data_IF_166280306033
#
_entry.id   IF_166280306033
#
_cell.length_a   1.000
_cell.length_b   1.000
_cell.length_c   1.000
_cell.angle_alpha   90.00
_cell.angle_beta   90.00
_cell.angle_gamma   90.00
#
_symmetry.space_group_name_H-M   'P 1'
#
loop_
_entity.id
_entity.type
_entity.pdbx_description
1 polymer ?
#
# COMPACT_ATOMS: atom_id res chain seq x y z
N UNK A 1 3.01 -30.32 -6.56
CA UNK A 1 4.22 -29.59 -6.44
C UNK A 1 3.47 -28.89 -4.85
N UNK A 2 4.73 -28.75 -3.83
CA UNK A 2 4.38 -28.74 -2.91
C UNK A 2 3.45 -27.07 -2.26
N UNK A 3 2.63 -26.72 -1.74
CA UNK A 3 1.75 -26.10 -1.72
C UNK A 3 1.62 -25.43 -0.16
N UNK A 4 2.50 -24.53 0.09
CA UNK A 4 2.05 -23.88 1.13
C UNK A 4 0.97 -23.45 1.61
N UNK A 5 0.19 -22.58 0.82
CA UNK A 5 -0.86 -22.33 1.39
C UNK A 5 -1.88 -22.63 -0.04
N UNK A 6 -3.10 -23.43 0.87
CA UNK A 6 -4.39 -23.45 -0.24
C UNK A 6 -4.88 -22.17 -0.70
N UNK A 7 -5.07 -21.91 -2.05
CA UNK A 7 -4.92 -20.32 -2.36
C UNK A 7 -7.12 -20.49 -3.03
N UNK A 8 -7.18 -22.13 -3.19
CA UNK A 8 -8.49 -21.71 -3.60
C UNK A 8 -9.49 -21.65 -2.47
N UNK A 9 -8.98 -22.61 -1.15
CA UNK A 9 -9.79 -22.82 -0.31
C UNK A 9 -9.62 -21.12 0.78
N UNK A 10 -8.54 -20.48 0.50
CA UNK A 10 -8.58 -18.70 1.12
C UNK A 10 -9.49 -18.02 0.03
N UNK A 11 -9.73 -18.52 -1.31
CA UNK A 11 -10.56 -17.71 -1.94
C UNK A 11 -12.04 -18.00 -1.82
N UNK A 12 -12.65 -19.43 -1.14
CA UNK A 12 -13.89 -19.55 -0.63
C UNK A 12 -13.79 -19.04 0.59
N UNK A 13 -13.21 -19.36 1.39
CA UNK A 13 -12.87 -19.01 2.38
C UNK A 13 -13.34 -17.04 2.62
N UNK A 14 -12.81 -16.34 2.14
CA UNK A 14 -12.69 -15.03 1.44
C UNK A 14 -14.19 -14.37 1.14
N UNK A 15 -14.82 -15.41 0.50
CA UNK A 15 -15.93 -15.05 -0.49
C UNK A 15 -17.25 -15.86 0.40
N UNK A 16 -16.80 -16.65 1.03
CA UNK A 16 -17.71 -16.92 2.23
C UNK A 16 -17.78 -15.70 3.29
N UNK A 17 -16.99 -15.08 3.78
CA UNK A 17 -16.85 -14.33 5.36
C UNK A 17 -17.16 -12.84 4.69
N UNK A 18 -16.80 -12.53 3.37
CA UNK A 18 -17.02 -10.92 2.79
C UNK A 18 -18.53 -10.55 2.82
N UNK A 19 -18.80 -10.25 3.99
CA UNK A 19 -20.21 -9.20 3.80
C UNK A 19 -20.55 -8.32 2.82
N UNK A 20 -21.91 -8.55 2.64
CA UNK A 20 -22.29 -7.81 0.85
C UNK A 20 -22.03 -6.19 0.57
N UNK A 21 -22.44 -5.56 2.02
CA UNK A 21 -22.20 -4.11 1.88
C UNK A 21 -23.75 -3.73 2.19
N UNK A 22 -23.69 -2.32 1.78
CA UNK A 22 -25.19 -1.93 1.69
C UNK A 22 -26.20 -2.36 0.93
N UNK A 23 -27.34 -2.36 1.05
CA UNK A 23 -28.60 -3.05 0.33
C UNK A 23 -28.87 -2.00 -0.40
N UNK A 24 -28.59 -1.56 -2.04
CA UNK A 24 -28.66 -0.65 -3.19
C UNK A 24 -29.70 -1.65 -4.21
N UNK A 25 -30.85 -0.49 -4.91
CA UNK A 25 -31.24 -1.55 -6.32
C UNK A 25 -30.24 -1.72 -7.59
N UNK A 26 -30.99 -1.91 -8.41
CA UNK A 26 -29.78 -2.32 -9.36
C UNK A 26 -29.39 -1.07 -10.19
N UNK A 27 -30.84 -0.75 -10.09
CA UNK A 27 -30.28 0.89 -10.86
C UNK A 27 -29.14 1.79 -10.46
N UNK A 28 -29.64 1.81 -8.69
CA UNK A 28 -28.34 2.71 -7.95
C UNK A 28 -27.09 1.92 -7.98
N UNK A 29 -26.96 0.67 -8.32
CA UNK A 29 -26.04 -0.13 -8.31
C UNK A 29 -25.29 0.55 -9.54
N UNK A 30 -25.52 0.51 -10.81
CA UNK A 30 -25.28 0.61 -12.28
C UNK A 30 -24.84 2.26 -12.26
N UNK A 31 -26.24 3.27 -11.74
CA UNK A 31 -25.41 4.30 -11.35
C UNK A 31 -24.21 4.54 -10.50
N UNK A 32 -23.61 3.95 -9.50
CA UNK A 32 -22.54 4.05 -8.48
C UNK A 32 -21.66 3.80 -9.52
N UNK A 33 -21.47 2.37 -10.14
CA UNK A 33 -20.61 1.92 -11.18
C UNK A 33 -20.03 2.92 -12.56
N UNK A 34 -21.38 3.49 -13.07
CA UNK A 34 -21.18 4.28 -14.07
C UNK A 34 -20.08 5.54 -13.43
N UNK A 35 -20.85 6.22 -12.40
CA UNK A 35 -20.14 7.23 -11.99
C UNK A 35 -18.68 7.03 -11.59
N UNK A 36 -18.41 5.78 -10.97
CA UNK A 36 -17.03 5.19 -10.75
C UNK A 36 -15.82 5.77 -11.95
N UNK A 37 -16.37 5.00 -12.99
CA UNK A 37 -15.97 4.93 -14.24
C UNK A 37 -15.60 6.53 -14.55
N UNK A 38 -16.39 6.97 -15.20
CA UNK A 38 -16.60 8.05 -15.06
C UNK A 38 -15.53 9.26 -14.45
N UNK A 39 -15.69 9.42 -12.89
CA UNK A 39 -14.86 10.33 -12.47
C UNK A 39 -13.34 9.69 -12.42
N UNK A 40 -13.17 8.52 -12.53
CA UNK A 40 -11.64 7.77 -13.00
C UNK A 40 -11.30 8.36 -13.54
N UNK A 41 -11.81 8.66 -14.75
CA UNK A 41 -11.28 9.34 -16.13
C UNK A 41 -11.06 10.77 -16.13
N UNK A 42 -12.46 11.76 -15.39
CA UNK A 42 -11.88 13.14 -14.70
C UNK A 42 -10.86 12.84 -14.03
N UNK A 43 -10.83 12.12 -12.89
CA UNK A 43 -9.59 12.37 -11.81
C UNK A 43 -8.38 12.43 -12.52
N UNK A 44 -7.72 11.87 -14.03
CA UNK A 44 -6.91 11.50 -14.18
C UNK A 44 -6.98 12.88 -14.94
N UNK A 45 -7.49 13.59 -15.49
CA UNK A 45 -6.79 14.87 -15.91
C UNK A 45 -6.52 15.48 -14.81
N UNK A 46 -7.14 15.54 -14.25
CA UNK A 46 -6.62 16.64 -12.62
C UNK A 46 -5.63 15.79 -12.18
N UNK A 47 -5.13 14.80 -12.04
CA UNK A 47 -3.71 14.77 -11.67
C UNK A 47 -2.85 14.63 -12.81
N UNK A 48 -3.33 14.64 -13.87
CA UNK A 48 -2.08 14.74 -14.89
C UNK A 48 -1.71 16.03 -14.98
N UNK A 49 -2.91 17.44 -14.93
CA UNK A 49 -3.00 18.68 -14.75
C UNK A 49 -1.96 18.88 -14.01
N UNK A 50 -1.95 18.96 -12.66
CA UNK A 50 -1.85 19.15 -11.38
C UNK A 50 -0.17 18.42 -11.28
N UNK A 51 -0.01 17.28 -11.30
CA UNK A 51 1.21 17.03 -11.36
C UNK A 51 2.79 16.68 -12.19
N UNK A 52 1.95 16.91 -13.63
CA UNK A 52 2.99 17.24 -14.42
C UNK A 52 2.97 15.29 -15.42
N UNK A 53 2.68 14.22 -14.22
CA UNK A 53 3.09 13.10 -14.60
C UNK A 53 2.15 12.48 -15.42
N UNK A 54 2.84 12.13 -16.65
CA UNK A 54 1.45 11.07 -17.19
C UNK A 54 1.95 9.88 -17.64
N UNK A 55 1.33 8.99 -18.03
CA UNK A 55 1.06 7.70 -18.14
C UNK A 55 1.99 7.34 -19.82
N UNK A 56 3.57 6.55 -19.17
CA UNK A 56 3.75 6.13 -20.43
C UNK A 56 3.87 4.50 -20.96
N UNK A 57 2.65 3.97 -20.14
CA UNK A 57 2.51 2.21 -20.47
C UNK A 57 0.91 2.53 -20.60
N UNK A 58 0.69 2.01 -21.38
CA UNK A 58 -1.07 1.16 -21.35
C UNK A 58 -1.07 0.35 -20.40
N UNK A 59 -2.22 1.16 -19.74
CA UNK A 59 -3.15 0.54 -18.79
C UNK A 59 -4.55 -0.33 -18.84
N UNK A 60 -5.33 -0.84 -18.52
CA UNK A 60 -6.33 -1.42 -18.05
C UNK A 60 -7.17 -0.08 -17.56
N UNK A 61 -8.82 -0.26 -17.92
CA UNK A 61 -9.49 0.20 -17.82
C UNK A 61 -9.97 0.12 -16.06
N UNK A 62 -10.69 1.28 -14.96
CA UNK A 62 -10.77 0.70 -13.86
C UNK A 62 -11.51 -0.14 -14.08
N UNK A 63 -10.77 -1.31 -12.52
CA UNK A 63 -12.09 -2.20 -12.55
C UNK A 63 -12.83 -2.02 -11.03
N UNK A 64 -14.17 -1.42 -11.13
CA UNK A 64 -15.32 -1.37 -10.30
C UNK A 64 -15.72 -2.77 -9.80
N UNK A 65 -15.48 -3.51 -8.81
CA UNK A 65 -15.45 -4.30 -7.92
C UNK A 65 -16.21 -4.64 -6.42
N UNK A 66 -17.19 -5.84 -6.19
CA UNK A 66 -17.36 -6.02 -4.63
C UNK A 66 -16.29 -6.51 -3.88
N UNK A 67 -16.73 -7.15 -2.56
CA UNK A 67 -15.93 -7.28 -1.51
C UNK A 67 -15.27 -8.45 -2.16
N UNK A 68 -16.29 -9.67 -2.25
CA UNK A 68 -15.83 -11.05 -2.57
C UNK A 68 -14.77 -10.79 -4.29
N UNK A 69 -15.02 -10.33 -5.02
CA UNK A 69 -14.41 -9.90 -6.08
C UNK A 69 -12.76 -8.97 -5.87
N UNK A 70 -12.89 -8.57 -4.93
CA UNK A 70 -11.42 -7.63 -4.42
C UNK A 70 -10.96 -8.89 -3.70
N UNK A 71 -11.20 -9.67 -2.91
CA UNK A 71 -10.77 -10.57 -1.94
C UNK A 71 -9.94 -11.48 -3.37
N UNK A 72 -11.16 -12.27 -4.37
CA UNK A 72 -10.49 -13.24 -5.13
C UNK A 72 -9.11 -12.39 -5.65
N UNK A 73 -9.60 -11.36 -6.50
CA UNK A 73 -8.37 -10.54 -7.09
C UNK A 73 -6.92 -10.46 -6.48
N UNK A 74 -7.04 -9.94 -5.25
CA UNK A 74 -5.74 -10.24 -4.23
C UNK A 74 -5.39 -11.48 -3.87
N UNK A 75 -6.13 -12.51 -3.74
CA UNK A 75 -5.75 -14.09 -3.76
C UNK A 75 -4.79 -14.39 -4.79
N UNK A 76 -5.05 -13.98 -6.21
CA UNK A 76 -4.65 -14.51 -7.04
C UNK A 76 -3.55 -13.62 -7.05
N UNK A 77 -3.40 -12.38 -7.11
CA UNK A 77 -2.14 -11.88 -6.69
C UNK A 77 -1.08 -12.29 -6.18
N UNK A 78 -1.37 -12.41 -4.80
CA UNK A 78 -0.71 -12.82 -3.77
C UNK A 78 -0.08 -14.23 -4.19
N UNK A 79 -0.88 -15.07 -4.62
CA UNK A 79 -0.10 -16.10 -5.22
C UNK A 79 0.50 -16.37 -6.30
N UNK A 80 0.61 -15.41 -7.54
CA UNK A 80 1.91 -14.99 -8.56
C UNK A 80 2.84 -14.84 -7.97
N UNK A 81 3.08 -14.30 -6.30
CA UNK A 81 4.03 -13.60 -5.69
C UNK A 81 4.77 -14.58 -5.12
N UNK A 82 4.15 -14.95 -3.95
CA UNK A 82 4.76 -15.97 -3.01
C UNK A 82 4.78 -17.42 -3.76
N UNK A 83 4.02 -17.74 -4.40
CA UNK A 83 4.46 -19.21 -5.02
C UNK A 83 6.14 -19.72 -5.49
N UNK A 84 6.45 -18.68 -6.31
CA UNK A 84 7.83 -18.33 -6.58
C UNK A 84 9.04 -18.61 -5.73
N UNK A 85 8.59 -17.64 -4.53
CA UNK A 85 9.23 -17.36 -3.46
C UNK A 85 9.40 -18.69 -2.73
N UNK A 86 8.39 -19.31 -2.69
CA UNK A 86 8.17 -20.51 -1.84
C UNK A 86 8.97 -21.66 -2.56
N UNK A 87 8.91 -21.61 -3.91
CA UNK A 87 9.40 -22.76 -4.13
C UNK A 87 11.19 -22.61 -4.40
N UNK A 88 11.86 -21.49 -4.19
CA UNK A 88 12.83 -21.19 -4.19
C UNK A 88 13.33 -21.42 -2.56
N UNK A 89 12.70 -21.59 -1.44
CA UNK A 89 12.70 -21.46 0.22
C UNK A 89 13.32 -23.15 0.13
N UNK A 90 11.95 -24.14 -1.04
CA UNK A 90 11.84 -25.36 -0.14
C UNK A 90 13.09 -26.19 -0.77
N UNK A 91 14.03 -25.98 -1.72
CA UNK A 91 14.83 -26.87 -2.40
C UNK A 91 14.10 -28.08 -2.53
N UNK A 92 15.01 -29.07 -2.67
CA UNK A 92 14.53 -30.64 -3.11
C UNK A 92 13.90 -31.48 -1.48
N UNK A 93 13.56 -30.82 -0.26
CA UNK A 93 13.46 -31.25 0.64
C UNK A 93 11.62 -31.47 0.91
N UNK A 94 11.44 -32.50 0.68
CA UNK A 94 10.32 -32.80 0.45
C UNK A 94 9.56 -32.93 2.47
N UNK A 95 8.80 -31.94 2.72
CA UNK A 95 8.04 -32.22 4.01
C UNK A 95 7.29 -33.47 3.39
N UNK A 96 7.19 -34.35 4.48
CA UNK A 96 5.51 -35.36 4.54
C UNK A 96 4.81 -34.52 4.08
N UNK A 97 4.27 -35.47 3.17
CA UNK A 97 2.75 -34.89 2.58
C UNK A 97 1.67 -34.87 3.31
N UNK A 98 1.60 -35.43 4.42
CA UNK A 98 0.25 -35.38 5.24
C UNK A 98 0.60 -33.74 5.78
N UNK A 99 1.58 -34.01 6.81
CA UNK A 99 1.77 -32.44 7.62
C UNK A 99 2.10 -31.36 6.19
N UNK A 100 2.01 -31.74 5.22
CA UNK A 100 2.29 -30.39 4.29
C UNK A 100 0.17 -29.62 4.39
N UNK A 101 -0.24 -30.78 3.82
CA UNK A 101 -1.68 -30.38 3.70
C UNK A 101 -2.80 -30.05 4.45
N UNK A 102 -2.44 -30.34 6.05
CA UNK A 102 -3.07 -29.79 6.84
C UNK A 102 -2.46 -28.17 7.09
N UNK A 103 -1.21 -28.02 6.80
CA UNK A 103 -0.80 -26.79 7.38
C UNK A 103 -0.79 -25.69 6.34
N UNK A 104 -0.97 -26.34 4.82
CA UNK A 104 -1.16 -25.47 3.54
C UNK A 104 -2.99 -25.13 3.44
N UNK A 105 -3.91 -26.29 4.01
CA UNK A 105 -4.91 -25.70 4.40
C UNK A 105 -5.44 -24.80 5.32
N UNK A 106 -4.62 -24.95 6.47
CA UNK A 106 -5.00 -24.04 7.47
C UNK A 106 -4.35 -22.12 7.46
N UNK A 107 -3.04 -22.34 6.76
CA UNK A 107 -2.57 -21.27 6.33
C UNK A 107 -3.98 -20.38 5.12
N UNK A 108 -4.51 -21.29 4.21
CA UNK A 108 -5.42 -20.70 3.57
C UNK A 108 -6.34 -20.40 3.93
N UNK A 109 -6.99 -21.17 5.05
CA UNK A 109 -8.44 -20.20 5.94
C UNK A 109 -7.77 -19.16 6.19
N UNK A 110 -6.93 -18.96 7.14
CA UNK A 110 -6.28 -17.85 8.03
C UNK A 110 -6.10 -16.15 6.60
N UNK A 111 -5.28 -16.94 5.21
CA UNK A 111 -5.19 -15.36 4.44
C UNK A 111 -6.57 -15.57 4.00
N UNK A 112 -7.56 -16.24 3.56
CA UNK A 112 -9.00 -15.93 3.20
C UNK A 112 -9.79 -15.26 4.47
N UNK A 113 -9.62 -15.41 5.67
CA UNK A 113 -10.38 -14.70 6.95
C UNK A 113 -9.78 -13.00 6.80
N UNK A 114 -8.34 -13.15 6.65
CA UNK A 114 -7.85 -11.71 6.83
C UNK A 114 -8.65 -10.81 5.99
N UNK A 115 -7.93 -11.30 4.55
CA UNK A 115 -8.88 -10.60 3.21
C UNK A 115 -10.24 -10.56 3.57
N UNK A 116 -11.27 -11.41 4.17
CA UNK A 116 -12.77 -10.88 3.95
C UNK A 116 -12.71 -9.72 5.08
N UNK A 117 -11.74 -9.95 5.66
CA UNK A 117 -11.81 -8.53 7.07
C UNK A 117 -12.01 -7.18 6.13
N UNK A 118 -10.39 -7.43 5.50
CA UNK A 118 -9.81 -6.64 4.90
C UNK A 118 -10.70 -6.15 3.65
N UNK A 119 -11.14 -6.73 2.54
CA UNK A 119 -12.77 -6.47 1.52
C UNK A 119 -13.32 -5.14 2.35
N UNK A 120 -13.87 -5.40 3.34
CA UNK A 120 -14.64 -4.75 3.66
C UNK A 120 -14.31 -3.26 4.31
N UNK A 121 -13.14 -2.86 3.87
CA UNK A 121 -12.41 -1.42 4.89
C UNK A 121 -11.99 -0.76 3.86
N UNK A 122 -11.27 -1.57 2.56
CA UNK A 122 -10.75 -0.88 1.39
C UNK A 122 -11.84 0.10 0.63
N UNK A 123 -11.07 1.23 0.25
CA UNK A 123 -11.93 1.96 -0.87
C UNK A 123 -12.11 2.14 -2.19
N UNK A 124 -10.45 1.81 -2.83
CA UNK A 124 -9.48 1.50 -3.52
C UNK A 124 -8.84 0.93 -3.60
N UNK A 125 -7.77 0.80 -4.58
CA UNK A 125 -6.49 -0.04 -4.63
C UNK A 125 -5.81 -0.39 -6.13
N UNK A 126 -4.95 0.31 -6.27
CA UNK A 126 -3.60 0.31 -7.54
C UNK A 126 -3.21 -0.98 -7.08
N UNK A 127 -3.47 -2.24 -7.83
CA UNK A 127 -2.95 -3.61 -7.62
C UNK A 127 -1.71 -3.81 -8.43
N UNK A 128 -0.73 -4.15 -7.84
CA UNK A 128 0.54 -4.35 -8.50
C UNK A 128 0.83 -5.50 -8.57
N UNK A 129 0.27 -6.66 -8.30
CA UNK A 129 0.46 -8.08 -7.98
C UNK A 129 -0.07 -8.42 -9.19
N UNK A 130 -0.99 -8.19 -9.55
CA UNK A 130 -1.92 -9.60 -10.44
C UNK A 130 -1.50 -8.99 -12.24
N UNK A 131 -1.11 -8.13 -12.64
CA UNK A 131 -1.31 -7.65 -13.95
C UNK A 131 0.01 -6.55 -14.73
N UNK A 132 0.59 -6.55 -15.37
CA UNK A 132 1.57 -5.45 -15.79
C UNK A 132 0.72 -4.70 -16.20
N UNK A 133 1.03 -3.34 -16.63
CA UNK A 133 1.12 -2.36 -15.08
C UNK A 133 0.53 -2.79 -13.82
N UNK A 134 -0.08 -3.37 -13.71
CA UNK A 134 -1.00 -3.18 -13.12
C UNK A 134 -2.89 -3.04 -12.74
N UNK A 135 -3.45 -3.10 -11.71
CA UNK A 135 -4.82 -2.92 -11.96
C UNK A 135 -5.50 -1.54 -11.09
N UNK A 136 -6.43 -0.91 -11.52
CA UNK A 136 -7.33 -0.23 -10.78
C UNK A 136 -8.16 -0.61 -10.22
N UNK A 137 -8.66 -0.73 -8.80
CA UNK A 137 -9.53 -1.54 -8.26
C UNK A 137 -10.59 -0.51 -7.73
N UNK A 138 -11.91 -0.34 -7.86
CA UNK A 138 -12.80 0.20 -6.77
C UNK A 138 -14.03 -0.52 -6.24
N UNK A 139 -13.86 -0.66 -4.68
CA UNK A 139 -14.57 -1.26 -3.88
C UNK A 139 -16.03 -0.76 -3.84
N UNK A 140 -16.84 -0.93 -5.00
CA UNK A 140 -18.15 -0.01 -4.87
C UNK A 140 -19.27 0.14 -3.35
N UNK A 141 -19.45 -1.22 -2.84
CA UNK A 141 -20.00 -1.38 -1.78
C UNK A 141 -19.77 -0.40 -0.54
N UNK A 142 -18.23 -0.57 -0.41
CA UNK A 142 -17.76 0.15 0.54
C UNK A 142 -17.84 1.79 0.48
N UNK A 143 -17.35 2.18 -1.01
CA UNK A 143 -17.38 3.69 -1.29
C UNK A 143 -19.03 4.09 -0.88
N UNK A 144 -20.22 3.10 -1.39
CA UNK A 144 -21.43 3.81 -0.91
C UNK A 144 -21.63 3.88 0.84
N UNK A 145 -21.20 2.64 1.00
CA UNK A 145 -20.87 2.39 2.67
C UNK A 145 -20.37 3.90 3.18
N UNK A 146 -19.62 4.20 3.13
CA UNK A 146 -18.44 5.30 4.14
C UNK A 146 -19.44 6.32 3.09
N UNK A 147 -19.84 6.83 2.17
CA UNK A 147 -20.21 8.27 1.66
C UNK A 147 -21.50 8.18 2.84
N UNK A 148 -22.50 7.67 2.58
CA UNK A 148 -23.81 7.31 3.30
C UNK A 148 -23.63 7.76 4.76
N UNK A 149 -22.59 7.05 5.30
CA UNK A 149 -21.93 6.72 6.70
C UNK A 149 -21.70 8.54 7.43
N UNK A 150 -20.64 8.91 6.33
CA UNK A 150 -20.76 10.34 6.25
C UNK A 150 -21.26 11.39 5.96
N UNK A 151 -22.77 11.50 5.37
CA UNK A 151 -23.59 12.20 4.62
C UNK A 151 -22.74 12.91 4.17
N UNK A 152 -21.72 12.34 3.04
CA UNK A 152 -21.29 13.35 1.93
C UNK A 152 -22.06 13.35 0.54
N UNK A 153 -21.37 14.49 -0.33
CA UNK A 153 -22.34 14.67 -1.27
C UNK A 153 -21.78 13.30 -2.55
N UNK A 154 -22.16 12.44 -2.71
CA UNK A 154 -22.20 11.34 -3.54
C UNK A 154 -20.89 11.70 -4.46
N UNK A 155 -20.84 12.61 -5.76
CA UNK A 155 -19.87 13.10 -6.90
C UNK A 155 -18.60 13.15 -6.47
N UNK A 156 -18.99 14.36 -4.99
CA UNK A 156 -17.79 14.94 -4.33
C UNK A 156 -17.13 13.55 -3.58
N UNK A 157 -17.54 12.94 -2.82
CA UNK A 157 -17.05 11.95 -2.24
C UNK A 157 -16.12 10.61 -3.23
N UNK A 158 -16.87 9.93 -4.67
CA UNK A 158 -16.69 9.46 -5.20
C UNK A 158 -15.18 9.98 -6.10
N UNK A 159 -15.35 11.40 -6.53
CA UNK A 159 -14.60 11.76 -7.34
C UNK A 159 -12.90 11.76 -6.29
N UNK A 160 -13.19 12.06 -5.00
CA UNK A 160 -12.46 12.53 -3.57
C UNK A 160 -11.04 10.90 -3.75
N UNK A 161 -12.26 9.89 -3.69
CA UNK A 161 -11.75 8.40 -3.85
C UNK A 161 -11.02 8.48 -5.30
N UNK A 162 -11.63 8.83 -6.32
CA UNK A 162 -10.88 8.82 -7.45
C UNK A 162 -9.92 9.18 -7.79
N UNK A 163 -9.23 10.12 -7.05
CA UNK A 163 -8.18 11.06 -7.23
C UNK A 163 -7.43 10.50 -6.59
N UNK A 164 -7.27 10.04 -5.49
CA UNK A 164 -6.62 8.96 -4.05
C UNK A 164 -5.67 7.86 -5.37
N UNK A 165 -6.82 7.18 -6.10
CA UNK A 165 -6.19 5.72 -6.30
C UNK A 165 -5.92 6.19 -7.73
N UNK A 166 -6.01 7.13 -8.70
CA UNK A 166 -5.60 7.38 -9.65
C UNK A 166 -4.34 7.80 -9.71
N UNK A 167 -3.68 8.98 -8.83
CA UNK A 167 -2.74 9.01 -8.15
C UNK A 167 -1.72 8.11 -8.00
N UNK A 168 -2.17 6.94 -7.41
CA UNK A 168 -1.21 5.47 -7.62
C UNK A 168 -1.15 4.99 -8.75
N UNK A 169 -2.27 4.72 -9.64
CA UNK A 169 -1.96 4.18 -10.55
C UNK A 169 -1.21 5.24 -11.84
N UNK A 170 -1.13 6.26 -11.40
CA UNK A 170 -0.07 7.58 -12.36
C UNK A 170 1.28 7.00 -12.10
N UNK A 171 1.58 7.22 -10.44
CA UNK A 171 2.99 7.24 -9.83
C UNK A 171 3.79 5.87 -10.47
N UNK A 172 2.65 5.00 -10.61
CA UNK A 172 3.35 3.15 -11.46
C UNK A 172 3.05 3.30 -12.87
N UNK A 173 2.20 3.93 -13.85
CA UNK A 173 1.98 4.13 -14.81
C UNK A 173 2.93 5.19 -15.84
N UNK A 174 3.27 6.18 -15.20
CA UNK A 174 4.29 7.34 -15.32
C UNK A 174 5.57 6.78 -15.02
N UNK A 175 5.79 5.97 -14.38
CA UNK A 175 7.43 5.28 -14.12
C UNK A 175 7.27 4.41 -14.06
N UNK A 176 7.92 3.69 -15.65
CA UNK A 176 8.14 2.74 -15.90
C UNK A 176 9.10 1.33 -15.22
N UNK A 177 9.90 2.13 -14.49
CA UNK A 177 10.99 1.14 -13.81
C UNK A 177 10.29 1.00 -12.05
N UNK A 178 9.27 1.89 -11.71
CA UNK A 178 8.50 1.12 -10.15
C UNK A 178 8.06 0.14 -9.93
N UNK A 179 7.56 -0.35 -10.42
CA UNK A 179 6.77 -1.68 -10.83
C UNK A 179 8.03 -2.58 -10.71
N UNK A 180 9.03 -2.87 -11.08
CA UNK A 180 9.77 -3.97 -11.46
C UNK A 180 11.25 -3.69 -10.06
N UNK A 181 11.29 -2.37 -9.55
CA UNK A 181 12.33 -2.28 -8.31
C UNK A 181 11.46 -2.23 -7.36
N UNK A 182 10.02 -2.49 -6.53
CA UNK A 182 9.30 -2.86 -6.04
C UNK A 182 9.17 -4.03 -5.29
N UNK A 183 8.54 -4.70 -6.61
CA UNK A 183 9.05 -6.37 -6.81
C UNK A 183 10.21 -7.14 -6.74
N UNK A 184 11.31 -6.45 -7.09
CA UNK A 184 12.58 -6.53 -6.92
C UNK A 184 13.66 -6.54 -5.19
N UNK A 185 12.62 -5.52 -4.65
CA UNK A 185 12.56 -5.38 -3.20
C UNK A 185 11.93 -6.41 -2.23
N UNK A 186 10.74 -6.41 -2.84
CA UNK A 186 10.29 -7.29 -2.28
C UNK A 186 10.83 -8.74 -2.19
N UNK A 187 10.91 -9.07 -3.42
CA UNK A 187 12.61 -10.25 -3.25
C UNK A 187 13.65 -10.58 -2.65
N UNK A 188 14.15 -9.06 -2.75
CA UNK A 188 15.54 -9.11 -1.72
C UNK A 188 14.83 -9.39 -0.51
N UNK A 189 13.94 -8.70 0.31
CA UNK A 189 13.40 -9.07 1.63
C UNK A 189 13.31 -10.90 1.88
N UNK A 190 12.83 -11.97 0.81
CA UNK A 190 12.95 -13.10 1.06
C UNK A 190 14.22 -13.56 0.98
N UNK A 191 14.64 -13.52 0.23
CA UNK A 191 16.38 -13.96 -0.39
C UNK A 191 17.23 -13.47 0.67
N UNK A 192 17.38 -12.45 1.68
CA UNK A 192 17.75 -12.05 2.77
C UNK A 192 16.99 -12.79 4.34
N UNK A 193 15.90 -13.39 4.22
CA UNK A 193 15.48 -14.60 4.92
C UNK A 193 15.96 -15.99 4.86
N UNK A 194 16.15 -16.38 3.47
CA UNK A 194 16.93 -17.76 3.36
C UNK A 194 17.75 -18.02 3.71
N UNK A 195 18.90 -16.68 3.66
CA UNK A 195 20.26 -17.20 3.66
C UNK A 195 20.70 -17.26 5.33
N UNK A 196 19.66 -17.38 5.89
CA UNK A 196 19.98 -17.32 7.57
C UNK A 196 19.28 -18.96 8.16
N UNK A 197 19.31 -19.47 7.79
CA UNK A 197 19.03 -20.95 7.79
C UNK A 197 19.77 -21.58 8.83
N UNK A 198 20.89 -21.13 8.87
CA UNK A 198 22.16 -22.09 9.95
C UNK A 198 21.82 -21.41 11.52
N UNK A 199 21.29 -20.41 11.37
CA UNK A 199 21.01 -19.22 12.67
C UNK A 199 19.82 -18.84 13.57
N UNK A 200 18.72 -20.03 12.61
CA UNK A 200 17.23 -19.12 12.87
C UNK A 200 17.03 -20.10 14.18
N UNK A 201 17.14 -21.29 14.66
CA UNK A 201 17.14 -21.67 16.20
C UNK A 201 18.31 -20.95 17.35
N UNK A 202 19.24 -20.43 16.54
CA UNK A 202 19.82 -19.59 17.62
C UNK A 202 19.48 -17.93 17.71
N UNK A 203 18.94 -18.14 16.92
CA UNK A 203 17.78 -16.43 16.49
C UNK A 203 16.34 -16.37 17.89
N UNK A 204 16.47 -17.43 17.32
CA UNK A 204 14.77 -17.87 18.57
C UNK A 204 14.78 -18.28 19.47
N UNK A 205 16.12 -18.56 20.12
CA UNK A 205 16.97 -18.73 21.38
C UNK A 205 17.16 -17.36 22.17
N UNK A 206 17.77 -16.55 21.09
CA UNK A 206 18.06 -14.88 21.45
C UNK A 206 17.30 -14.10 21.65
N UNK A 207 15.92 -14.09 20.76
CA UNK A 207 14.40 -13.39 20.85
C UNK A 207 13.85 -13.72 22.55
N UNK A 208 13.89 -15.47 22.51
CA UNK A 208 13.24 -15.72 23.94
C UNK A 208 14.17 -14.82 25.02
N UNK A 209 15.68 -15.58 25.17
CA UNK A 209 16.34 -14.56 26.48
C UNK A 209 16.18 -13.05 26.24
N UNK A 210 16.08 -12.17 25.11
CA UNK A 210 15.89 -10.96 25.19
C UNK A 210 14.58 -10.24 25.54
N UNK A 211 13.48 -11.29 25.17
CA UNK A 211 12.15 -11.17 25.56
C UNK A 211 11.68 -11.14 27.14
N UNK A 212 12.38 -12.00 28.24
CA UNK A 212 12.78 -11.98 29.32
C UNK A 212 13.24 -10.37 30.16
N UNK A 213 13.99 -9.96 29.28
CA UNK A 213 14.96 -8.52 29.42
C UNK A 213 13.43 -7.50 28.93
N UNK A 214 13.22 -7.52 28.04
CA UNK A 214 12.17 -6.38 27.57
C UNK A 214 10.63 -6.89 28.68
N UNK A 215 10.78 -7.86 28.91
CA UNK A 215 9.64 -7.57 30.09
C UNK A 215 9.50 -6.76 31.43
N UNK A 216 10.74 -6.83 31.45
CA UNK A 216 11.25 -6.50 32.74
C UNK A 216 11.90 -4.74 32.59
N UNK A 217 11.90 -4.49 31.56
CA UNK A 217 11.87 -2.85 30.74
C UNK A 217 11.12 -2.37 30.37
N UNK A 218 9.81 -2.08 30.43
CA UNK A 218 8.55 -1.78 29.63
C UNK A 218 9.30 -0.09 28.70
N UNK A 219 10.07 0.50 29.01
CA UNK A 219 10.80 1.94 28.15
C UNK A 219 11.34 1.78 27.19
N UNK A 220 12.01 0.21 26.54
CA UNK A 220 12.99 0.26 25.70
C UNK A 220 12.29 0.34 24.34
N UNK A 221 12.19 1.09 23.91
CA UNK A 221 12.08 1.47 22.20
C UNK A 221 12.06 0.80 21.18
N UNK A 222 13.39 -0.48 21.52
CA UNK A 222 13.32 -1.42 21.03
C UNK A 222 11.93 -2.48 20.42
N UNK A 223 11.53 -2.27 19.55
CA UNK A 223 10.88 -3.03 19.00
C UNK A 223 10.71 -4.83 18.63
N UNK A 224 10.66 -6.10 18.90
CA UNK A 224 10.83 -7.56 19.13
C UNK A 224 11.60 -7.30 17.45
N UNK A 225 10.19 -6.84 16.60
CA UNK A 225 11.04 -7.07 15.39
C UNK A 225 12.45 -6.41 14.64
N UNK A 226 12.80 -5.53 15.55
CA UNK A 226 14.30 -5.08 15.31
C UNK A 226 15.13 -5.94 15.86
N UNK A 227 15.18 -7.00 16.89
CA UNK A 227 15.68 -7.56 17.46
C UNK A 227 15.91 -9.42 16.69
N UNK A 228 14.83 -9.30 15.74
CA UNK A 228 14.87 -10.65 15.05
C UNK A 228 15.61 -9.93 13.55
N UNK A 229 15.38 -9.36 12.89
CA UNK A 229 15.67 -8.75 11.70
C UNK A 229 17.69 -8.97 10.92
N UNK A 230 17.80 -9.41 10.16
CA UNK A 230 19.01 -9.17 9.69
C UNK A 230 19.49 -7.76 9.32
N UNK A 231 20.89 -7.30 9.28
CA UNK A 231 20.92 -5.86 8.57
C UNK A 231 20.78 -5.83 7.49
N UNK A 232 20.36 -6.83 6.54
CA UNK A 232 19.97 -6.81 5.13
C UNK A 232 18.60 -6.77 4.82
N UNK A 233 18.08 -7.26 5.67
CA UNK A 233 16.32 -7.61 5.95
C UNK A 233 15.93 -5.89 6.20
N UNK A 234 16.81 -5.74 7.56
CA UNK A 234 16.14 -4.31 7.91
C UNK A 234 16.53 -2.97 6.48
N UNK A 235 17.57 -2.89 5.86
CA UNK A 235 18.18 -1.95 4.66
C UNK A 235 16.82 -2.43 3.78
N UNK A 236 16.33 -3.77 3.11
CA UNK A 236 15.41 -3.90 2.14
C UNK A 236 14.00 -3.05 2.85
N UNK A 237 13.62 -3.11 3.97
CA UNK A 237 12.89 -2.81 4.75
C UNK A 237 12.49 -1.14 4.75
N UNK A 238 13.98 -0.76 4.93
CA UNK A 238 13.74 1.02 4.87
C UNK A 238 13.79 1.23 3.69
N UNK A 239 14.08 0.92 2.65
CA UNK A 239 13.75 0.85 1.10
C UNK A 239 12.08 1.08 1.07
N UNK A 240 11.75 -0.37 1.16
CA UNK A 240 10.10 -0.35 0.90
C UNK A 240 9.21 0.56 1.32
N UNK A 241 10.00 0.88 3.09
CA UNK A 241 9.24 1.74 3.87
C UNK A 241 9.23 3.53 3.15
N UNK A 242 10.57 3.88 3.30
CA UNK A 242 10.37 4.91 2.26
C UNK A 242 9.81 5.51 1.12
N UNK A 243 10.17 4.39 0.04
CA UNK A 243 8.99 4.00 -1.15
C UNK A 243 8.05 4.46 -0.99
N UNK A 244 7.14 3.75 0.44
CA UNK A 244 6.12 3.35 0.08
C UNK A 244 5.18 4.96 1.36
N UNK A 245 6.08 5.60 1.93
CA UNK A 245 5.85 6.71 2.25
C UNK A 245 6.04 7.75 1.91
N UNK A 246 6.67 7.87 0.82
CA UNK A 246 6.80 9.43 -0.45
C UNK A 246 5.56 8.82 -1.67
N UNK A 247 4.81 7.39 -1.61
CA UNK A 247 4.27 7.41 -2.60
C UNK A 247 2.75 8.06 -2.40
N UNK A 248 2.11 7.43 -0.81
CA UNK A 248 1.55 8.15 -0.17
C UNK A 248 0.96 9.55 0.47
N UNK A 249 2.62 10.44 0.79
CA UNK A 249 2.44 11.54 1.11
C UNK A 249 2.48 12.02 0.08
N UNK A 250 2.74 12.02 -1.58
CA UNK A 250 2.64 12.73 -2.65
C UNK A 250 1.50 12.24 -3.33
N UNK A 251 0.16 10.97 -2.64
CA UNK A 251 -1.02 11.32 -3.06
C UNK A 251 -1.98 12.24 -2.11
N UNK A 252 -1.30 12.19 -0.96
CA UNK A 252 -1.61 12.89 0.15
C UNK A 252 -1.52 14.84 -0.67
N UNK A 253 -0.61 14.56 -1.32
CA UNK A 253 -0.10 16.11 -1.19
C UNK A 253 -0.75 16.36 -2.80
N UNK A 254 -0.73 15.63 -3.77
CA UNK A 254 -2.17 15.72 -5.04
C UNK A 254 -3.29 15.98 -4.72
N UNK A 255 -4.17 15.50 -3.54
CA UNK A 255 -5.10 16.01 -2.68
C UNK A 255 -5.55 17.12 -2.13
N UNK A 256 -4.30 17.40 -1.56
CA UNK A 256 -4.28 19.05 -0.98
C UNK A 256 -4.14 20.38 -2.23
N UNK A 257 -3.60 19.48 -3.33
CA UNK A 257 -3.66 20.78 -4.34
C UNK A 257 -5.18 20.62 -5.59
N UNK A 258 -5.71 19.30 -5.34
CA UNK A 258 -6.99 19.52 -5.94
C UNK A 258 -8.33 19.55 -5.02
N UNK A 259 -8.00 21.25 -5.18
CA UNK A 259 -9.34 21.83 -4.20
C UNK A 259 -10.31 22.34 -4.59
N UNK A 260 -11.25 23.04 -3.82
CA UNK A 260 -12.53 23.41 -3.23
C UNK A 260 -13.41 23.49 -4.88
N UNK A 261 -12.57 24.21 -6.18
CA UNK A 261 -12.75 24.47 -7.83
C UNK A 261 -13.08 23.01 -8.32
N UNK A 262 -12.77 21.82 -7.83
CA UNK A 262 -13.13 20.54 -8.43
C UNK A 262 -13.69 19.61 -7.32
N UNK A 263 -13.57 19.63 -5.92
CA UNK A 263 -14.75 18.99 -5.12
C UNK A 263 -14.79 20.09 -4.42
N UNK A 264 -15.80 20.74 -3.98
CA UNK A 264 -16.21 21.86 -3.48
C UNK A 264 -16.41 21.31 -1.80
N UNK A 265 -16.76 20.30 -1.53
CA UNK A 265 -16.84 19.53 0.28
C UNK A 265 -15.64 18.92 0.65
N UNK A 266 -14.35 19.25 -0.11
CA UNK A 266 -12.96 18.19 0.26
C UNK A 266 -12.53 18.33 1.66
N UNK A 267 -13.06 19.98 2.09
CA UNK A 267 -11.89 20.06 3.53
C UNK A 267 -13.41 18.84 4.30
N UNK A 268 -14.23 19.07 4.18
CA UNK A 268 -15.60 18.31 5.27
C UNK A 268 -15.42 17.07 5.11
N UNK A 269 -15.20 16.50 3.63
CA UNK A 269 -14.74 14.93 3.55
C UNK A 269 -13.23 14.64 4.07
N UNK A 270 -12.33 15.56 4.12
CA UNK A 270 -11.15 15.28 4.47
C UNK A 270 -11.05 15.56 6.60
N UNK A 271 -11.78 16.04 6.79
CA UNK A 271 -12.25 16.07 8.02
C UNK A 271 -12.43 15.27 8.73
N UNK A 272 -13.77 14.52 8.11
CA UNK A 272 -14.22 13.37 8.36
C UNK A 272 -13.52 12.10 8.74
N UNK A 273 -12.27 11.89 6.97
CA UNK A 273 -11.42 10.96 7.51
C UNK A 273 -10.64 11.03 8.70
N UNK A 274 -9.87 12.44 9.07
CA UNK A 274 -9.04 12.42 9.76
C UNK A 274 -9.92 12.59 11.57
N UNK A 275 -10.95 12.37 11.40
CA UNK A 275 -11.55 11.73 12.83
C UNK A 275 -11.63 10.94 13.01
N UNK A 276 -12.29 10.03 11.68
CA UNK A 276 -12.60 8.88 11.75
C UNK A 276 -10.86 7.97 12.00
N UNK A 277 -9.51 8.41 11.65
CA UNK A 277 -8.16 8.33 11.67
C UNK A 277 -7.71 7.78 12.66
N UNK A 278 -8.58 8.94 14.12
CA UNK A 278 -8.21 9.34 15.17
C UNK A 278 -8.78 8.27 16.23
N UNK A 279 -9.52 7.96 15.84
CA UNK A 279 -10.79 7.16 16.62
C UNK A 279 -10.60 6.00 16.64
N UNK A 280 -9.38 5.28 16.00
CA UNK A 280 -8.87 4.20 15.34
C UNK A 280 -9.08 2.56 16.25
N UNK A 281 -9.92 1.73 16.02
CA UNK A 281 -10.55 0.58 16.67
C UNK A 281 -9.89 -0.10 17.47
N UNK A 282 -9.58 -0.90 18.33
CA UNK A 282 -9.18 -1.59 19.30
C UNK A 282 -8.31 -2.92 18.44
N UNK A 283 -9.74 -3.62 17.38
CA UNK A 283 -9.46 -4.45 16.71
C UNK A 283 -8.20 -3.90 15.43
N UNK A 284 -8.31 -2.86 14.99
CA UNK A 284 -7.82 -2.93 14.46
C UNK A 284 -5.95 -2.87 14.38
N UNK A 285 -5.77 -2.00 15.57
CA UNK A 285 -4.81 -1.81 16.46
C UNK A 285 -3.61 -3.25 16.97
N UNK A 286 -4.96 -3.99 17.01
CA UNK A 286 -4.44 -5.51 17.21
C UNK A 286 -3.93 -6.11 15.71
N UNK A 287 -4.54 -6.14 15.01
CA UNK A 287 -4.20 -6.80 13.22
C UNK A 287 -2.92 -6.28 12.94
N UNK A 288 -2.66 -4.54 13.12
CA UNK A 288 -1.43 -3.98 12.99
C UNK A 288 -0.28 -4.46 13.30
N UNK A 289 -0.47 -4.85 14.61
CA UNK A 289 0.41 -5.51 15.71
C UNK A 289 0.80 -6.66 15.30
N UNK A 290 -0.17 -7.80 14.85
CA UNK A 290 0.19 -9.03 14.44
C UNK A 290 0.40 -8.96 13.26
N UNK A 291 0.41 -8.24 12.38
CA UNK A 291 1.24 -8.24 10.87
C UNK A 291 2.66 -7.56 10.83
N UNK A 292 3.45 -6.99 12.34
CA UNK A 292 4.20 -6.33 12.98
C UNK A 292 4.39 -4.98 11.87
N UNK A 293 3.17 -4.56 11.24
CA UNK A 293 2.85 -3.05 10.39
C UNK A 293 2.26 -2.34 11.36
N UNK A 294 3.21 -1.82 12.74
CA UNK A 294 2.90 -0.74 13.65
C UNK A 294 3.17 0.78 12.99
N UNK A 295 3.85 0.46 11.99
CA UNK A 295 4.58 1.62 11.02
C UNK A 295 3.83 2.97 10.03
N UNK A 296 2.44 2.41 9.59
CA UNK A 296 1.75 3.12 8.82
C UNK A 296 1.46 4.48 9.56
N UNK A 297 1.26 5.21 10.56
CA UNK A 297 0.45 6.23 10.76
C UNK A 297 1.92 7.19 10.64
N UNK A 298 3.18 7.40 11.52
CA UNK A 298 3.82 7.95 11.29
C UNK A 298 4.28 8.45 9.89
N UNK A 299 4.40 7.65 9.56
CA UNK A 299 4.87 7.76 7.80
C UNK A 299 4.09 8.44 6.97
N UNK A 300 2.79 8.31 7.01
CA UNK A 300 1.66 9.51 6.53
C UNK A 300 2.03 10.61 6.92
N UNK A 301 1.90 11.68 7.73
CA UNK A 301 2.45 12.66 8.00
C UNK A 301 3.90 13.01 7.76
N UNK A 302 4.12 12.17 8.05
CA UNK A 302 6.46 12.47 7.47
C UNK A 302 6.23 12.59 6.16
N UNK A 303 5.38 11.68 5.33
CA UNK A 303 5.47 11.77 3.87
C UNK A 303 5.17 12.84 3.52
N UNK A 304 4.09 13.19 3.46
CA UNK A 304 2.82 14.84 3.27
C UNK A 304 4.07 15.66 3.61
N UNK A 305 4.77 16.22 4.81
CA UNK A 305 5.63 17.05 5.27
C UNK A 305 6.81 17.14 3.92
N UNK A 306 6.93 16.10 4.04
CA UNK A 306 8.31 15.55 3.18
C UNK A 306 8.56 15.69 1.35
N UNK A 307 6.83 15.79 1.34
CA UNK A 307 6.66 15.90 -0.56
C UNK A 307 6.50 17.95 -0.48
N UNK A 308 5.82 18.18 0.39
CA UNK A 308 5.41 19.79 0.82
C UNK A 308 6.72 20.55 0.60
N UNK A 309 7.47 20.15 1.68
CA UNK A 309 9.24 20.83 2.15
C UNK A 309 9.75 20.83 0.51
N UNK A 310 9.98 19.46 -0.08
CA UNK A 310 10.37 19.47 -1.51
C UNK A 310 10.20 20.58 -2.59
N UNK A 311 8.46 20.00 -2.48
CA UNK A 311 7.87 20.98 -3.70
C UNK A 311 8.35 22.79 -2.89
N UNK A 312 7.94 22.77 -2.47
CA UNK A 312 8.69 24.44 -2.13
C UNK A 312 9.79 25.00 -1.98
N UNK A 313 10.67 23.88 -2.25
CA UNK A 313 12.47 24.42 -2.47
C UNK A 313 12.59 24.50 -4.11
N UNK A 314 11.83 23.19 -4.49
CA UNK A 314 12.24 23.30 -5.94
C UNK A 314 11.43 22.74 -7.06
N UNK A 315 9.76 23.59 -6.39
CA UNK A 315 8.77 22.92 -7.34
C UNK A 315 7.86 21.74 -7.90
N UNK A 316 7.25 21.75 -8.42
CA UNK A 316 6.52 20.52 -9.08
C UNK A 316 7.65 19.69 -9.86
N UNK A 317 8.20 20.71 -11.11
CA UNK A 317 8.88 19.88 -12.16
C UNK A 317 10.61 19.23 -11.29
N UNK A 318 10.87 20.43 -9.94
CA UNK A 318 12.10 20.21 -9.61
C UNK A 318 11.68 18.19 -8.27
N UNK A 319 10.54 18.42 -8.02
CA UNK A 319 9.78 17.65 -7.34
C UNK A 319 10.04 15.89 -8.25
N UNK A 320 9.70 15.81 -9.69
CA UNK A 320 9.60 15.00 -9.96
C UNK A 320 10.49 14.46 -10.58
N UNK A 321 11.77 14.90 -10.24
CA UNK A 321 13.27 14.11 -10.55
C UNK A 321 13.56 13.15 -9.49
N UNK A 322 12.42 12.87 -8.49
CA UNK A 322 12.38 11.79 -7.82
C UNK A 322 12.11 10.33 -8.13
N UNK A 323 11.31 10.81 -9.41
CA UNK A 323 10.61 9.66 -10.47
C UNK A 323 12.34 8.93 -11.51
N UNK A 324 12.73 9.86 -11.49
CA UNK A 324 13.93 9.34 -12.31
C UNK A 324 14.73 7.84 -12.71
N UNK A 325 15.31 7.62 -11.27
CA UNK A 325 15.78 6.59 -10.74
C UNK A 325 15.54 5.53 -9.84
N UNK A 326 15.57 4.59 -9.36
CA UNK A 326 15.63 4.35 -7.81
C UNK A 326 16.73 4.83 -6.94
N UNK A 327 17.57 5.73 -7.24
CA UNK A 327 18.84 6.31 -7.02
C UNK A 327 18.05 7.32 -6.67
N UNK A 328 16.76 8.12 -6.93
CA UNK A 328 16.22 9.60 -6.81
C UNK A 328 15.47 9.62 -5.78
N UNK A 329 14.77 7.96 -5.38
CA UNK A 329 14.13 7.95 -4.14
C UNK A 329 14.45 8.44 -2.70
N UNK A 330 13.90 9.18 -1.96
CA UNK A 330 13.99 9.33 -0.95
C UNK A 330 14.42 7.80 0.22
N UNK A 331 15.88 8.21 1.01
CA UNK A 331 16.26 7.46 1.71
C UNK A 331 15.22 7.42 3.26
N UNK A 332 15.17 6.52 4.30
CA UNK A 332 14.28 6.89 5.46
C UNK A 332 14.74 7.83 6.40
N UNK A 333 15.74 8.44 6.29
CA UNK A 333 16.26 9.36 6.86
C UNK A 333 16.29 10.64 6.24
N UNK A 334 15.94 10.45 5.26
CA UNK A 334 15.46 11.75 4.64
C UNK A 334 13.99 12.43 4.40
N UNK A 335 13.26 11.48 4.78
CA UNK A 335 12.01 11.89 5.06
C UNK A 335 11.45 13.11 5.97
N UNK A 336 12.32 13.07 7.21
CA UNK A 336 12.65 14.12 7.97
C UNK A 336 13.02 14.91 7.81
N UNK A 337 13.37 14.80 6.64
CA UNK A 337 14.51 16.10 5.93
C UNK A 337 15.11 16.81 5.11
N UNK A 338 13.71 17.17 4.61
CA UNK A 338 13.85 17.29 2.92
C UNK A 338 14.94 18.03 1.76
N UNK A 339 15.92 19.09 3.27
CA UNK A 339 16.93 19.41 2.50
C UNK A 339 17.76 18.72 2.13
N UNK A 340 18.33 17.78 2.53
CA UNK A 340 18.69 16.30 2.58
C UNK A 340 18.69 16.13 1.22
N UNK A 341 17.48 15.75 0.94
CA UNK A 341 17.04 15.22 -0.17
C UNK A 341 17.49 16.31 -1.59
N UNK A 342 16.94 17.37 -1.07
CA UNK A 342 17.53 18.32 -2.09
C UNK A 342 18.41 18.88 -2.58
N UNK A 343 19.68 18.46 -1.28
CA UNK A 343 20.81 18.44 -1.43
C UNK A 343 21.60 17.34 -2.58
N UNK A 344 21.30 16.36 -2.26
CA UNK A 344 21.47 14.84 -3.09
C UNK A 344 21.04 14.86 -4.48
N UNK A 345 20.00 15.43 -4.77
CA UNK A 345 19.52 15.00 -5.92
C UNK A 345 19.28 15.95 -6.73
N UNK A 346 19.40 17.61 -6.23
CA UNK A 346 19.54 18.53 -7.07
C UNK A 346 20.93 19.45 -7.28
N UNK A 347 22.08 19.10 -5.99
CA UNK A 347 22.95 19.72 -5.32
C UNK A 347 22.85 20.88 -4.61
N UNK A 348 24.14 21.60 -3.96
CA UNK A 348 23.81 22.00 -2.77
C UNK A 348 23.00 23.59 -3.78
N UNK A 349 22.28 23.48 -2.99
CA UNK A 349 21.34 24.65 -3.26
C UNK A 349 21.83 26.11 -3.68
N UNK A 350 21.97 26.21 -5.51
CA UNK A 350 23.04 27.05 -6.29
C UNK A 350 22.62 26.84 -7.80
N UNK A 351 21.67 27.62 -8.36
CA UNK A 351 21.17 27.52 -9.84
C UNK A 351 19.70 27.00 -10.22
N UNK A 352 18.90 27.57 -9.49
CA UNK A 352 17.81 27.04 -10.48
C UNK A 352 17.35 28.28 -11.35
N UNK A 353 17.41 28.34 -12.23
CA UNK A 353 17.18 29.63 -13.28
C UNK A 353 15.25 29.88 -12.57
N UNK A 354 15.33 31.01 -11.88
CA UNK A 354 13.80 32.08 -11.51
C UNK A 354 13.14 31.74 -12.94
N UNK A 355 12.10 30.96 -13.06
CA UNK A 355 11.20 31.25 -13.99
C UNK A 355 10.63 32.38 -14.70
N UNK A 356 10.92 32.60 -15.75
CA UNK A 356 10.58 34.10 -16.15
C UNK A 356 8.98 33.85 -16.83
#
# INVERSE_FOLDING_TARGET
>A
MAQFVDWDLAAATAGALSKSGPRVSYTEATDVVGDLRRLTDEAAGHVADYTGLKAQVAHPPVRVVDRRDWAATNIAGLREVITPLVSRLSGDKQPGALTEAIGSRLTGVQAGTVLAYLSGRVLGQYEVFSADPGQLLLVAPNIVEVERKLGADPRDFRLWVCLHEVTHRTQFTAVPWMRAYFLSEVQAFVDASSSGGEHIVERLRRGVSTLSDVVRDPDSRTSVLDIVQTPAQRAVLDRLTALMTLLEGHAEFVMDGVGPQVIPSVERIRASFNRRREAGNPVEKAIRRLLGVDVKMRQYAEGRKFVHGVVERVGMEGFNSIFNSPLTLPRLSELGDPDAWVARVHGPAGTFPAAG
#
